data_IF_858519818361
#
_entry.id   IF_858519818361
#
_cell.length_a   1.000
_cell.length_b   1.000
_cell.length_c   1.000
_cell.angle_alpha   90.00
_cell.angle_beta   90.00
_cell.angle_gamma   90.00
#
_symmetry.space_group_name_H-M   'P 1'
#
loop_
_entity.id
_entity.type
_entity.pdbx_description
1 polymer ?
#
# COMPACT_ATOMS: atom_id res chain seq x y z
N UNK A 1 74.97 -27.46 14.76
CA UNK A 1 73.95 -28.42 13.53
C UNK A 1 74.13 -28.53 12.44
N UNK A 2 75.27 -29.29 11.47
CA UNK A 2 75.33 -29.13 9.92
C UNK A 2 74.08 -28.99 8.87
N UNK A 3 74.68 -28.26 8.38
CA UNK A 3 73.69 -27.78 7.11
C UNK A 3 73.13 -28.92 6.91
N UNK A 4 73.66 -29.97 6.82
CA UNK A 4 73.50 -31.86 5.77
C UNK A 4 72.26 -32.53 6.78
N UNK A 5 72.70 -32.23 7.90
CA UNK A 5 71.73 -32.67 9.23
C UNK A 5 70.31 -32.22 8.98
N UNK A 6 70.37 -31.08 8.91
CA UNK A 6 68.89 -29.86 9.09
C UNK A 6 68.14 -30.66 7.29
N UNK A 7 69.00 -30.89 6.85
CA UNK A 7 68.23 -31.50 5.46
C UNK A 7 67.81 -32.58 5.49
N UNK A 8 68.59 -33.58 5.77
CA UNK A 8 68.45 -34.84 6.19
C UNK A 8 66.59 -35.01 6.81
N UNK A 9 67.04 -34.04 8.06
CA UNK A 9 65.61 -34.05 9.04
C UNK A 9 64.75 -33.68 8.56
N UNK A 10 64.28 -32.73 7.45
CA UNK A 10 63.92 -32.17 6.80
C UNK A 10 62.83 -32.97 5.87
N UNK A 11 63.65 -33.83 5.31
CA UNK A 11 63.51 -34.62 4.19
C UNK A 11 62.66 -35.75 4.66
N UNK A 12 63.28 -36.05 6.17
CA UNK A 12 62.52 -37.42 6.90
C UNK A 12 60.85 -36.97 7.20
N UNK A 13 60.86 -35.74 7.79
CA UNK A 13 59.75 -35.35 8.21
C UNK A 13 58.63 -34.76 6.60
N UNK A 14 58.99 -34.80 5.81
CA UNK A 14 58.50 -34.56 4.80
C UNK A 14 57.60 -36.07 4.30
N UNK A 15 58.58 -36.61 4.15
CA UNK A 15 58.14 -38.47 3.78
C UNK A 15 56.90 -38.82 4.42
N UNK A 16 57.45 -38.45 6.06
CA UNK A 16 56.21 -38.58 6.94
C UNK A 16 54.88 -38.00 6.75
N UNK A 17 54.77 -36.69 6.57
CA UNK A 17 53.55 -36.39 5.94
C UNK A 17 53.36 -36.52 4.88
N UNK A 18 53.95 -37.12 3.59
CA UNK A 18 53.40 -37.70 2.49
C UNK A 18 52.64 -39.29 2.96
N UNK A 19 53.51 -39.85 3.55
CA UNK A 19 52.82 -41.14 4.31
C UNK A 19 51.26 -40.88 5.34
N UNK A 20 51.38 -40.20 5.83
CA UNK A 20 50.22 -40.03 6.57
C UNK A 20 48.77 -39.21 5.24
N UNK A 21 49.62 -38.48 4.56
CA UNK A 21 48.78 -38.12 3.07
C UNK A 21 48.00 -39.68 2.39
N UNK A 22 49.02 -40.07 2.20
CA UNK A 22 48.82 -41.27 1.64
C UNK A 22 47.41 -42.40 2.14
N UNK A 23 48.04 -43.02 3.55
CA UNK A 23 47.41 -43.42 4.84
C UNK A 23 45.91 -42.46 4.78
N UNK A 24 45.61 -41.09 4.60
CA UNK A 24 44.07 -40.92 4.78
C UNK A 24 43.50 -40.40 3.30
N UNK A 25 43.77 -40.87 2.42
CA UNK A 25 43.64 -40.96 1.01
C UNK A 25 42.92 -42.25 0.86
N UNK A 26 43.48 -43.44 0.90
CA UNK A 26 43.45 -44.80 0.90
C UNK A 26 42.29 -45.03 2.20
N UNK A 27 42.42 -44.52 3.20
CA UNK A 27 41.38 -44.58 4.33
C UNK A 27 39.75 -43.65 4.09
N UNK A 28 40.03 -42.84 2.88
CA UNK A 28 38.70 -42.25 2.78
C UNK A 28 38.17 -43.37 1.44
N UNK A 29 38.92 -43.95 0.66
CA UNK A 29 38.55 -45.02 -0.22
C UNK A 29 38.43 -46.33 0.14
N UNK A 30 38.68 -47.00 0.93
CA UNK A 30 38.49 -48.51 1.67
C UNK A 30 37.19 -48.55 2.35
N UNK A 31 36.86 -47.29 2.90
CA UNK A 31 35.41 -46.92 3.77
C UNK A 31 33.99 -46.90 2.89
N UNK A 32 34.28 -46.88 1.87
CA UNK A 32 33.16 -46.75 0.54
C UNK A 32 32.74 -47.83 -0.46
N UNK A 33 33.05 -49.09 -0.42
CA UNK A 33 32.82 -50.15 -1.03
C UNK A 33 31.80 -51.39 -0.26
N UNK A 34 31.67 -52.05 1.32
CA UNK A 34 31.71 -52.87 1.79
C UNK A 34 30.30 -52.91 3.27
N UNK A 35 29.98 -51.87 3.56
CA UNK A 35 28.53 -51.91 3.67
C UNK A 35 27.32 -51.36 3.82
N UNK A 36 26.08 -51.49 3.58
CA UNK A 36 25.01 -50.67 3.32
C UNK A 36 24.16 -50.62 4.60
N UNK A 37 25.00 -50.73 5.49
CA UNK A 37 24.41 -50.51 7.26
C UNK A 37 25.25 -49.59 7.64
N UNK A 38 26.29 -49.20 7.18
CA UNK A 38 26.89 -47.64 7.72
C UNK A 38 26.69 -46.20 7.16
N UNK A 39 25.76 -46.33 5.94
CA UNK A 39 25.04 -45.39 5.65
C UNK A 39 23.78 -44.45 6.29
N UNK A 40 24.16 -44.75 8.30
CA UNK A 40 23.51 -44.39 9.09
C UNK A 40 23.75 -43.82 9.65
N UNK A 41 24.99 -43.04 9.81
CA UNK A 41 25.31 -41.69 10.09
C UNK A 41 25.71 -41.31 8.56
N UNK A 42 24.49 -40.84 7.60
CA UNK A 42 24.23 -39.84 7.33
C UNK A 42 24.94 -38.51 7.87
N UNK A 43 26.39 -38.03 7.56
CA UNK A 43 26.72 -36.89 8.12
C UNK A 43 25.21 -35.66 8.41
N UNK A 44 25.36 -35.94 10.49
CA UNK A 44 23.94 -34.78 10.25
C UNK A 44 24.80 -33.25 9.90
N UNK A 45 24.54 -33.04 8.53
CA UNK A 45 24.64 -31.71 8.36
C UNK A 45 24.09 -31.16 9.21
N UNK A 46 24.84 -29.71 9.85
CA UNK A 46 24.28 -29.33 10.90
C UNK A 46 23.94 -27.28 9.91
N UNK A 47 22.20 -28.39 9.59
CA UNK A 47 21.49 -26.89 9.41
C UNK A 47 20.91 -26.19 10.30
N UNK A 48 21.54 -25.18 10.04
CA UNK A 48 20.67 -23.88 11.02
C UNK A 48 19.33 -23.87 10.31
N UNK A 49 18.29 -24.12 11.25
CA UNK A 49 16.93 -23.98 10.76
C UNK A 49 16.68 -22.58 10.11
N UNK A 50 16.88 -21.51 10.22
CA UNK A 50 16.81 -20.05 9.76
C UNK A 50 17.97 -19.79 8.92
N UNK A 51 18.77 -20.71 8.06
CA UNK A 51 19.93 -20.35 7.06
C UNK A 51 19.81 -20.66 6.03
N UNK A 52 19.59 -20.46 4.95
CA UNK A 52 19.76 -20.65 3.53
C UNK A 52 21.20 -20.65 2.93
N UNK A 53 21.78 -21.81 2.34
CA UNK A 53 23.36 -21.65 2.17
C UNK A 53 22.97 -21.47 0.03
N UNK A 54 22.47 -20.72 0.16
CA UNK A 54 21.85 -20.60 -1.68
C UNK A 54 21.93 -19.41 -1.55
N UNK A 55 21.62 -18.43 -0.69
CA UNK A 55 21.81 -17.16 -0.39
C UNK A 55 22.84 -16.67 0.39
N UNK A 56 23.16 -17.43 1.41
CA UNK A 56 23.93 -17.28 2.61
C UNK A 56 23.43 -16.41 3.43
N UNK A 57 22.07 -16.02 3.35
CA UNK A 57 21.71 -15.51 4.24
C UNK A 57 20.58 -15.79 5.53
N UNK A 58 19.74 -15.37 5.79
CA UNK A 58 18.64 -16.13 6.66
C UNK A 58 17.71 -16.70 5.83
N UNK A 59 16.90 -17.52 6.25
CA UNK A 59 15.95 -18.45 5.37
C UNK A 59 14.83 -17.37 5.36
N UNK A 60 14.27 -16.51 4.44
CA UNK A 60 13.07 -15.64 4.26
C UNK A 60 11.51 -16.42 3.76
N UNK A 61 10.65 -16.31 4.42
CA UNK A 61 9.75 -16.99 4.00
C UNK A 61 9.72 -17.06 1.98
N UNK A 62 9.13 -18.05 1.58
CA UNK A 62 8.95 -18.13 0.53
C UNK A 62 7.65 -17.63 -0.22
N UNK A 63 7.75 -16.15 -0.58
CA UNK A 63 6.51 -15.47 -0.67
C UNK A 63 5.92 -15.97 -2.01
N UNK A 64 6.76 -16.89 -2.77
CA UNK A 64 6.30 -16.89 -4.46
C UNK A 64 4.99 -17.79 -4.59
N UNK A 65 4.52 -18.23 -3.38
CA UNK A 65 3.07 -19.32 -3.63
C UNK A 65 1.65 -18.35 -2.60
N UNK A 66 2.24 -16.50 -2.42
CA UNK A 66 0.69 -16.03 -2.71
C UNK A 66 0.48 -15.32 -3.78
N UNK A 67 0.16 -16.18 -4.41
CA UNK A 67 -0.89 -15.76 -5.47
C UNK A 67 -2.47 -14.96 -5.23
N UNK A 68 -2.80 -15.21 -4.76
CA UNK A 68 -4.27 -15.08 -4.33
C UNK A 68 -3.85 -13.33 -3.48
N UNK A 69 -3.93 -12.59 -4.00
CA UNK A 69 -3.22 -11.32 -3.16
C UNK A 69 -4.10 -10.03 -4.10
N UNK A 70 -4.96 -9.36 -2.86
CA UNK A 70 -5.88 -8.51 -2.99
C UNK A 70 -5.56 -7.35 -4.61
N UNK A 71 -3.77 -6.94 -4.77
CA UNK A 71 -3.35 -6.63 -5.84
C UNK A 71 -3.82 -7.02 -6.78
N UNK A 72 -3.51 -8.35 -7.12
CA UNK A 72 -3.60 -9.31 -8.52
C UNK A 72 -5.56 -9.19 -8.96
N UNK A 73 -5.99 -9.31 -7.97
CA UNK A 73 -8.22 -8.81 -8.21
C UNK A 73 -8.22 -7.70 -8.66
N UNK A 74 -7.36 -7.17 -8.12
CA UNK A 74 -7.88 -4.94 -8.24
C UNK A 74 -6.85 -4.82 -9.84
N UNK A 75 -5.96 -5.71 -10.29
CA UNK A 75 -5.57 -5.16 -11.23
C UNK A 75 -6.34 -4.84 -13.00
N UNK A 76 -6.89 -5.97 -12.81
CA UNK A 76 -7.98 -6.07 -13.75
C UNK A 76 -8.82 -4.74 -14.03
N UNK A 77 -9.27 -4.50 -12.78
CA UNK A 77 -10.08 -3.16 -12.68
C UNK A 77 -8.94 -2.09 -13.20
N UNK A 78 -7.93 -1.90 -12.45
CA UNK A 78 -6.83 -1.06 -12.46
C UNK A 78 -6.57 -0.60 -13.90
N UNK A 79 -6.80 -1.46 -15.10
CA UNK A 79 -6.12 -1.48 -16.24
C UNK A 79 -7.60 -1.16 -16.88
N UNK A 80 -8.99 -1.42 -16.55
CA UNK A 80 -10.05 -1.30 -17.32
C UNK A 80 -10.21 0.75 -17.11
N UNK A 81 -10.01 0.91 -15.56
CA UNK A 81 -10.06 2.40 -15.77
C UNK A 81 -9.11 3.53 -16.65
N UNK A 82 -7.33 2.69 -16.47
CA UNK A 82 -6.64 4.01 -17.13
C UNK A 82 -7.10 3.77 -18.90
N UNK A 83 -7.34 2.57 -19.10
CA UNK A 83 -8.08 2.63 -20.90
C UNK A 83 -9.44 3.34 -21.39
N UNK A 84 -9.85 3.44 -19.85
CA UNK A 84 -11.46 4.25 -20.11
C UNK A 84 -11.12 5.75 -19.72
N UNK A 85 -9.85 6.30 -19.52
CA UNK A 85 -9.06 7.59 -18.55
C UNK A 85 -8.35 8.04 -20.51
N UNK A 86 -7.47 6.80 -20.65
CA UNK A 86 -7.07 7.06 -22.53
C UNK A 86 -7.85 7.42 -22.97
N UNK A 87 -8.87 6.52 -23.27
CA UNK A 87 -9.94 6.63 -24.43
C UNK A 87 -10.77 8.32 -23.90
N UNK A 88 -10.92 8.49 -22.92
CA UNK A 88 -11.39 9.77 -22.59
C UNK A 88 -10.30 11.00 -22.92
N UNK A 89 -9.42 11.28 -22.56
CA UNK A 89 -8.17 11.89 -23.47
C UNK A 89 -7.85 11.92 -24.85
N UNK A 90 -8.09 10.73 -25.28
CA UNK A 90 -7.66 11.04 -26.59
C UNK A 90 -9.26 11.00 -27.35
N UNK A 91 -10.40 10.81 -26.90
CA UNK A 91 -11.63 11.67 -27.22
C UNK A 91 -11.35 13.01 -27.63
N UNK A 92 -11.94 13.46 -28.65
CA UNK A 92 -11.49 14.82 -28.83
C UNK A 92 -12.20 15.73 -28.08
N UNK A 93 -12.03 16.89 -27.77
CA UNK A 93 -12.66 17.34 -26.90
C UNK A 93 -13.80 18.31 -26.96
N UNK A 94 -15.24 17.29 -26.57
CA UNK A 94 -16.56 17.39 -26.86
C UNK A 94 -16.99 19.05 -26.53
N UNK A 95 -16.76 20.09 -27.37
CA UNK A 95 -16.73 21.38 -27.31
C UNK A 95 -18.15 21.93 -26.43
N UNK A 96 -19.53 21.23 -26.57
CA UNK A 96 -20.15 20.88 -25.67
C UNK A 96 -19.91 20.59 -24.66
N UNK A 97 -19.20 19.64 -24.00
CA UNK A 97 -19.25 19.52 -22.15
C UNK A 97 -17.83 20.61 -21.71
N UNK A 98 -17.88 21.91 -22.48
CA UNK A 98 -16.70 22.73 -22.39
C UNK A 98 -17.35 24.69 -22.28
N UNK A 99 -18.61 24.35 -22.99
CA UNK A 99 -19.55 25.16 -22.71
C UNK A 99 -20.22 25.27 -21.68
N UNK A 100 -20.45 26.35 -20.77
CA UNK A 100 -21.16 26.83 -19.62
C UNK A 100 -22.52 26.56 -19.46
N UNK A 101 -23.51 24.99 -19.31
CA UNK A 101 -24.53 24.59 -19.12
C UNK A 101 -25.48 25.73 -19.05
N UNK A 102 -25.05 26.78 -18.31
CA UNK A 102 -26.47 27.43 -17.86
C UNK A 102 -26.03 29.38 -18.36
N UNK A 103 -26.98 29.69 -19.06
CA UNK A 103 -26.77 31.32 -19.28
C UNK A 103 -26.22 32.45 -17.96
N UNK A 104 -26.62 32.04 -16.54
CA UNK A 104 -26.44 32.59 -15.42
C UNK A 104 -25.35 32.65 -14.87
N UNK A 105 -24.43 31.23 -15.28
CA UNK A 105 -23.38 30.92 -14.69
C UNK A 105 -22.32 31.44 -14.04
N UNK A 106 -21.79 32.34 -14.64
CA UNK A 106 -21.06 33.08 -14.84
C UNK A 106 -21.41 34.43 -13.74
N UNK A 107 -22.42 34.81 -13.64
CA UNK A 107 -23.50 36.07 -12.64
C UNK A 107 -23.59 35.21 -11.29
N UNK A 108 -24.25 33.66 -11.36
CA UNK A 108 -24.11 33.02 -9.85
C UNK A 108 -22.79 32.87 -9.13
N UNK A 109 -21.46 32.52 -10.22
CA UNK A 109 -19.55 32.71 -9.77
C UNK A 109 -19.44 34.04 -9.16
N UNK A 110 -19.84 35.24 -9.87
CA UNK A 110 -19.73 36.62 -9.28
C UNK A 110 -20.16 37.13 -8.30
N UNK A 111 -21.26 37.27 -8.22
CA UNK A 111 -22.50 37.11 -6.82
C UNK A 111 -21.91 36.28 -5.47
N UNK A 112 -21.92 34.83 -5.81
CA UNK A 112 -20.89 34.24 -4.74
C UNK A 112 -19.48 35.01 -4.14
N UNK A 113 -18.98 35.70 -4.91
CA UNK A 113 -17.82 36.02 -4.75
C UNK A 113 -17.81 37.35 -3.84
N UNK A 114 -19.28 38.42 -4.08
CA UNK A 114 -19.87 39.26 -3.53
C UNK A 114 -20.31 39.24 -1.86
N UNK A 115 -20.96 37.80 -2.35
CA UNK A 115 -21.72 37.43 -1.05
C UNK A 115 -20.81 36.91 0.02
N UNK A 116 -19.80 36.14 -0.10
CA UNK A 116 -19.13 35.06 0.23
C UNK A 116 -18.70 35.91 1.78
N UNK A 117 -18.76 37.01 2.12
CA UNK A 117 -17.97 37.41 3.86
C UNK A 117 -19.45 37.71 4.46
N UNK A 118 -20.42 37.94 3.63
CA UNK A 118 -22.22 38.11 4.29
C UNK A 118 -22.22 37.02 3.96
N UNK A 119 -22.36 35.71 3.79
CA UNK A 119 -23.10 34.56 4.10
C UNK A 119 -22.54 34.31 5.11
N UNK A 120 -21.38 34.02 5.85
CA UNK A 120 -21.14 33.35 7.50
C UNK A 120 -21.84 34.43 8.28
N UNK A 121 -21.81 35.79 8.06
CA UNK A 121 -22.57 36.91 8.95
C UNK A 121 -24.21 36.39 8.95
N UNK A 122 -25.01 36.09 7.57
CA UNK A 122 -26.20 35.87 8.08
C UNK A 122 -26.71 34.88 8.66
N UNK A 123 -25.59 33.38 8.39
CA UNK A 123 -25.97 32.43 9.07
C UNK A 123 -25.97 32.09 10.54
N UNK A 124 -24.96 33.18 11.28
CA UNK A 124 -24.58 33.44 12.64
C UNK A 124 -26.00 33.83 12.93
N UNK A 125 -26.41 35.37 12.05
CA UNK A 125 -27.50 35.86 12.52
C UNK A 125 -29.07 35.51 12.45
N UNK A 126 -29.09 34.24 11.37
CA UNK A 126 -30.17 33.66 11.66
C UNK A 126 -30.33 32.56 13.21
N UNK A 127 -28.98 31.11 13.08
CA UNK A 127 -28.38 31.10 14.45
C UNK A 127 -29.07 31.70 15.52
N UNK A 128 -28.95 32.92 15.48
CA UNK A 128 -29.36 33.57 17.13
C UNK A 128 -31.25 34.00 17.09
N UNK A 129 -31.40 34.32 15.46
CA UNK A 129 -33.05 34.21 15.71
C UNK A 129 -33.25 33.45 15.91
N UNK A 130 -33.32 32.01 15.57
CA UNK A 130 -33.86 31.02 15.70
C UNK A 130 -33.67 30.25 17.04
N UNK A 131 -32.66 30.55 17.82
CA UNK A 131 -32.36 30.32 19.51
C UNK A 131 -33.43 31.49 20.32
N UNK A 132 -33.48 32.65 19.66
CA UNK A 132 -34.57 33.74 20.82
C UNK A 132 -35.67 33.54 20.22
N UNK A 133 -36.28 32.49 18.78
CA UNK A 133 -37.59 32.09 18.91
C UNK A 133 -38.19 30.80 19.46
N UNK A 134 -37.29 30.09 19.73
CA UNK A 134 -37.03 28.89 20.32
C UNK A 134 -37.23 29.56 21.85
N UNK A 135 -36.53 30.37 22.23
CA UNK A 135 -36.44 30.65 23.58
C UNK A 135 -37.85 30.91 24.30
N UNK A 136 -38.60 32.01 23.46
CA UNK A 136 -39.43 32.43 23.50
C UNK A 136 -40.93 31.45 23.38
N UNK A 137 -40.41 30.84 22.27
CA UNK A 137 -41.29 29.04 22.55
C UNK A 137 -41.03 27.55 23.28
N UNK A 138 -41.16 27.97 24.93
CA UNK A 138 -40.58 27.62 25.80
C UNK A 138 -39.94 26.16 25.20
N UNK A 139 -39.14 25.95 24.43
CA UNK A 139 -38.45 24.88 24.03
C UNK A 139 -36.71 25.18 24.72
N UNK A 140 -37.01 24.12 25.58
CA UNK A 140 -35.67 23.64 26.43
C UNK A 140 -34.37 23.28 25.64
N UNK A 141 -34.25 23.23 24.23
CA UNK A 141 -33.12 23.28 23.61
C UNK A 141 -32.30 24.22 22.97
N UNK A 142 -31.85 25.18 24.01
CA UNK A 142 -31.39 26.35 23.60
C UNK A 142 -30.07 26.26 23.45
N UNK A 143 -29.55 25.36 23.21
CA UNK A 143 -27.45 24.93 22.66
C UNK A 143 -27.52 25.68 21.43
N UNK A 144 -26.16 25.82 21.35
CA UNK A 144 -25.38 26.49 20.26
C UNK A 144 -25.09 25.44 18.76
N UNK A 145 -25.72 24.02 19.47
CA UNK A 145 -25.42 23.14 17.87
C UNK A 145 -26.68 22.71 18.12
N UNK A 146 -27.42 23.24 18.25
CA UNK A 146 -29.08 22.39 17.87
C UNK A 146 -29.67 23.57 16.91
N UNK A 147 -29.30 24.82 17.29
CA UNK A 147 -29.72 26.45 16.33
C UNK A 147 -28.78 26.25 15.04
N UNK A 148 -27.46 25.52 14.95
CA UNK A 148 -26.34 25.72 13.94
C UNK A 148 -27.08 24.28 12.80
N UNK A 149 -27.74 23.13 13.64
CA UNK A 149 -27.64 21.80 13.29
C UNK A 149 -29.08 22.15 12.05
N UNK A 150 -29.95 22.57 12.94
CA UNK A 150 -31.11 23.46 12.28
C UNK A 150 -30.77 24.22 11.03
N UNK A 151 -29.99 25.20 11.10
CA UNK A 151 -29.68 26.25 9.89
C UNK A 151 -29.17 25.60 8.72
N UNK A 152 -28.34 24.34 9.27
CA UNK A 152 -27.45 23.54 8.11
C UNK A 152 -28.73 23.05 7.15
N UNK A 153 -29.52 22.05 8.16
CA UNK A 153 -30.70 21.39 7.91
C UNK A 153 -31.99 21.90 7.07
N UNK A 154 -32.21 23.23 6.96
CA UNK A 154 -32.46 24.21 5.93
C UNK A 154 -31.85 24.57 4.93
N UNK A 155 -30.49 25.07 4.98
CA UNK A 155 -29.81 25.10 3.92
C UNK A 155 -29.54 24.03 2.57
N UNK A 156 -29.36 22.82 3.59
CA UNK A 156 -29.52 21.77 2.73
C UNK A 156 -30.60 21.28 2.04
N UNK A 157 -31.91 21.59 2.54
CA UNK A 157 -33.13 21.43 2.14
C UNK A 157 -33.39 22.93 0.87
N UNK A 158 -33.12 23.93 1.26
CA UNK A 158 -32.75 25.05 -0.13
C UNK A 158 -32.10 24.41 -1.11
N UNK A 159 -30.56 23.94 -0.84
CA UNK A 159 -29.38 23.23 -1.65
C UNK A 159 -30.42 22.40 -2.43
N UNK A 160 -31.22 21.10 -2.09
CA UNK A 160 -31.70 20.06 -2.82
C UNK A 160 -33.25 20.70 -3.53
N UNK A 161 -33.78 21.46 -3.15
CA UNK A 161 -34.97 21.79 -3.68
C UNK A 161 -34.12 22.81 -5.58
N UNK A 162 -33.31 23.36 -5.16
CA UNK A 162 -32.62 24.09 -6.48
C UNK A 162 -32.02 22.44 -7.31
N UNK A 163 -31.70 21.46 -6.59
CA UNK A 163 -31.40 21.18 -7.54
C UNK A 163 -32.75 19.98 -8.62
N UNK A 164 -33.43 19.68 -7.52
CA UNK A 164 -34.90 19.10 -7.89
C UNK A 164 -35.60 19.80 -9.33
N UNK A 165 -35.58 21.14 -9.22
CA UNK A 165 -35.45 22.22 -10.20
C UNK A 165 -35.24 21.97 -11.76
N UNK A 166 -33.92 22.11 -11.22
CA UNK A 166 -32.53 21.60 -12.14
C UNK A 166 -32.94 20.11 -13.20
N UNK A 167 -33.29 19.53 -12.20
CA UNK A 167 -33.55 18.17 -13.15
C UNK A 167 -34.90 18.28 -13.73
N UNK A 168 -36.07 18.85 -13.51
CA UNK A 168 -37.21 19.04 -14.06
C UNK A 168 -37.26 19.84 -15.67
N UNK A 169 -36.30 20.47 -15.43
CA UNK A 169 -35.84 21.09 -17.02
C UNK A 169 -35.26 20.03 -18.27
N UNK A 170 -34.69 18.78 -17.53
CA UNK A 170 -34.21 18.09 -18.35
C UNK A 170 -34.91 17.05 -19.46
N UNK A 171 -36.91 17.73 -19.60
CA UNK A 171 -37.40 16.49 -20.32
C UNK A 171 -38.66 16.98 -20.81
N UNK A 172 -37.97 18.26 -21.47
CA UNK A 172 -38.60 18.97 -22.42
C UNK A 172 -37.56 19.49 -23.76
#
# INVERSE_FOLDING_TARGET
MSLEEQSLSRKQKLNLLAKRKQESETKIEEDDETNPSSKRSKKLEFRFRNYDPSIHGPKRHDDSNIKDTVEETVKDVMENVKREDEIRRAGELELTKIQPKKPNWDLKRDLMKKTSKLDPITQAAFATLIRRRMQAAGSTTADEGTAAALVKEINKMEGATAQESDQSSDED
#
